data_IF_656120542702
#
_entry.id   IF_656120542702
#
_cell.length_a   1.000
_cell.length_b   1.000
_cell.length_c   1.000
_cell.angle_alpha   90.00
_cell.angle_beta   90.00
_cell.angle_gamma   90.00
#
_symmetry.space_group_name_H-M   'P 1'
#
loop_
_entity.id
_entity.type
_entity.pdbx_description
1 polymer ?
#
# COMPACT_ATOMS: atom_id res chain seq x y z
N UNK A 1 -11.16 14.66 31.00
CA UNK A 1 -10.67 16.44 31.04
C UNK A 1 -10.04 16.13 32.62
N UNK A 2 -10.24 14.78 33.76
CA UNK A 2 -9.22 15.51 34.70
C UNK A 2 -7.64 15.05 34.52
N UNK A 3 -7.38 13.72 33.35
CA UNK A 3 -6.05 13.79 33.20
C UNK A 3 -5.16 15.17 32.80
N UNK A 4 -5.62 16.18 32.34
CA UNK A 4 -5.38 17.01 31.51
C UNK A 4 -5.00 18.25 32.71
N UNK A 5 -5.76 18.19 33.73
CA UNK A 5 -5.79 18.90 35.11
C UNK A 5 -5.07 18.63 36.17
N UNK A 6 -4.38 17.34 36.23
CA UNK A 6 -3.46 16.76 37.22
C UNK A 6 -2.14 17.26 36.62
N UNK A 7 -2.19 18.77 37.53
CA UNK A 7 -0.29 19.47 37.79
C UNK A 7 1.02 18.55 38.30
N UNK A 8 0.25 17.32 39.19
CA UNK A 8 1.27 16.77 39.73
C UNK A 8 1.83 15.49 39.70
N UNK A 9 1.29 14.35 38.23
CA UNK A 9 2.13 13.26 37.93
C UNK A 9 1.82 13.34 36.40
N UNK A 10 2.66 13.51 35.57
CA UNK A 10 2.69 12.92 34.17
C UNK A 10 2.77 12.08 34.25
N UNK A 11 2.16 10.86 33.50
CA UNK A 11 2.46 9.60 33.34
C UNK A 11 3.12 9.29 32.83
N UNK A 12 3.91 8.17 32.52
CA UNK A 12 5.23 7.82 31.81
C UNK A 12 4.16 7.06 30.16
N UNK A 13 3.20 6.58 30.19
CA UNK A 13 2.54 5.96 28.80
C UNK A 13 1.10 6.31 29.06
N UNK A 14 0.43 6.45 28.02
CA UNK A 14 -0.96 6.65 27.92
C UNK A 14 -1.40 5.47 26.76
N UNK A 15 -2.15 4.56 27.50
CA UNK A 15 -3.20 3.81 26.34
C UNK A 15 -4.62 3.84 26.57
N UNK A 16 -5.06 3.95 25.34
CA UNK A 16 -6.22 4.39 25.06
C UNK A 16 -7.58 3.80 23.91
N UNK A 17 -8.53 3.35 23.89
CA UNK A 17 -9.13 2.98 22.90
C UNK A 17 -9.94 3.94 22.15
N UNK A 18 -9.99 4.01 20.93
CA UNK A 18 -10.86 4.69 20.24
C UNK A 18 -12.21 4.93 20.21
N UNK A 19 -13.01 4.07 20.27
CA UNK A 19 -14.30 3.85 20.72
C UNK A 19 -14.19 4.10 22.25
N UNK A 20 -14.59 5.39 22.73
CA UNK A 20 -14.54 5.79 24.08
C UNK A 20 -16.20 6.77 24.46
N UNK A 21 -17.03 6.28 25.14
CA UNK A 21 -18.17 7.64 25.40
C UNK A 21 -17.39 8.99 25.66
N UNK A 22 -17.89 9.58 25.14
CA UNK A 22 -18.20 11.21 25.05
C UNK A 22 -17.29 11.63 24.24
N UNK A 23 -15.65 11.58 23.89
CA UNK A 23 -14.76 11.89 23.20
C UNK A 23 -14.03 10.67 22.56
N UNK A 24 -13.70 10.39 21.29
CA UNK A 24 -13.05 9.76 20.88
C UNK A 24 -11.33 9.53 20.78
N UNK A 25 -10.82 8.58 20.96
CA UNK A 25 -9.18 8.38 21.60
C UNK A 25 -8.42 8.84 20.68
N UNK A 26 -9.06 9.04 19.32
CA UNK A 26 -8.24 9.99 18.45
C UNK A 26 -8.35 11.00 18.68
N UNK A 27 -9.48 11.71 19.02
CA UNK A 27 -9.48 13.18 19.71
C UNK A 27 -8.33 13.79 20.95
N UNK A 28 -9.15 12.28 21.64
CA UNK A 28 -7.90 12.40 22.87
C UNK A 28 -6.55 12.44 22.73
N UNK A 29 -6.03 11.56 21.78
CA UNK A 29 -4.66 11.32 21.18
C UNK A 29 -4.03 13.13 20.56
N UNK A 30 -4.78 13.48 20.07
CA UNK A 30 -4.04 14.87 19.47
C UNK A 30 -4.35 16.02 20.38
N UNK A 31 -5.31 16.09 21.71
CA UNK A 31 -5.22 17.33 22.69
C UNK A 31 -4.02 16.36 23.42
N UNK A 32 -3.66 15.64 23.55
CA UNK A 32 -2.35 14.83 24.56
C UNK A 32 -0.67 15.33 23.69
N UNK A 33 -1.16 15.40 22.48
CA UNK A 33 0.00 15.16 21.53
C UNK A 33 0.36 17.13 21.45
N UNK A 34 -0.61 17.96 21.57
CA UNK A 34 -0.55 19.08 21.50
C UNK A 34 0.24 19.76 22.66
N UNK A 35 -0.62 19.28 24.23
CA UNK A 35 -0.16 19.71 25.28
C UNK A 35 0.84 19.10 26.47
N UNK A 36 1.33 17.62 25.49
CA UNK A 36 2.61 16.48 26.31
C UNK A 36 2.78 15.65 25.38
N UNK A 37 3.67 16.54 24.36
CA UNK A 37 4.38 15.62 23.14
C UNK A 37 5.05 14.64 23.63
N UNK A 38 6.10 14.62 25.06
CA UNK A 38 6.41 13.83 24.93
C UNK A 38 6.14 12.47 25.97
N UNK A 39 4.63 12.36 25.54
CA UNK A 39 4.31 11.20 26.41
C UNK A 39 3.83 10.03 25.62
N UNK A 40 4.50 9.05 25.14
CA UNK A 40 3.83 7.92 24.72
C UNK A 40 2.70 7.82 24.76
N UNK A 41 1.67 7.30 23.37
CA UNK A 41 0.19 7.17 23.39
C UNK A 41 0.01 5.87 22.41
N UNK A 42 -0.48 5.18 22.78
CA UNK A 42 -0.74 3.65 22.80
C UNK A 42 -1.93 3.61 22.11
N UNK A 43 -2.32 4.04 21.05
CA UNK A 43 -4.00 3.20 20.56
C UNK A 43 -4.72 2.35 20.57
N UNK A 44 -5.55 1.32 20.85
CA UNK A 44 -6.15 0.06 20.80
C UNK A 44 -7.40 0.53 20.12
N UNK A 45 -8.01 -0.07 19.64
CA UNK A 45 -9.40 -0.39 18.44
C UNK A 45 -9.78 -2.14 18.36
N UNK A 46 -11.02 -2.16 18.31
CA UNK A 46 -11.66 -3.36 17.89
C UNK A 46 -12.14 -3.41 16.34
N UNK A 47 -11.48 -2.24 15.59
CA UNK A 47 -11.43 -2.18 14.03
C UNK A 47 -10.50 -1.70 13.44
N UNK A 48 -10.09 -3.25 13.25
CA UNK A 48 -8.57 -2.60 12.19
C UNK A 48 -8.54 -1.97 10.91
N UNK A 49 -8.67 -0.75 10.25
CA UNK A 49 -8.63 -0.04 9.12
C UNK A 49 -7.55 0.69 8.58
N UNK A 50 -7.00 1.05 7.56
CA UNK A 50 -6.17 1.48 7.26
C UNK A 50 -6.02 3.11 7.92
N UNK A 51 -7.54 3.33 8.11
CA UNK A 51 -8.13 5.23 8.18
C UNK A 51 -7.43 5.47 9.55
N UNK A 52 -7.93 4.36 10.93
CA UNK A 52 -7.65 4.63 11.91
C UNK A 52 -5.83 4.48 12.43
N UNK A 53 -5.76 3.32 11.83
CA UNK A 53 -4.04 3.14 11.81
C UNK A 53 -3.25 4.52 11.06
N UNK A 54 -3.54 5.46 10.40
CA UNK A 54 -3.38 6.23 9.88
C UNK A 54 -3.50 7.51 10.66
N UNK A 55 -4.81 7.88 10.82
CA UNK A 55 -4.88 8.75 12.05
C UNK A 55 -4.50 8.88 13.20
N UNK A 56 -4.02 7.49 13.94
CA UNK A 56 -3.34 7.49 14.84
C UNK A 56 -1.75 7.88 14.86
N UNK A 57 -1.58 7.58 13.96
CA UNK A 57 0.22 7.43 13.67
C UNK A 57 0.33 9.40 13.66
N UNK A 58 -0.23 9.35 12.65
CA UNK A 58 -0.58 10.84 12.37
C UNK A 58 -0.42 12.10 13.06
N UNK A 59 -1.56 11.56 14.23
CA UNK A 59 -1.84 12.16 15.69
C UNK A 59 -0.59 12.31 16.62
N UNK A 60 0.30 11.27 16.09
CA UNK A 60 1.36 11.39 17.08
C UNK A 60 1.36 10.34 18.07
N UNK A 61 0.45 8.95 17.64
CA UNK A 61 0.58 7.80 18.31
C UNK A 61 1.83 7.28 18.12
N UNK A 62 2.95 6.52 19.85
CA UNK A 62 3.73 5.72 19.20
C UNK A 62 3.40 4.51 18.95
N UNK A 63 1.97 3.81 18.86
CA UNK A 63 2.18 2.31 18.57
C UNK A 63 -0.01 2.45 18.56
N UNK A 64 -0.44 1.50 17.65
CA UNK A 64 -1.24 1.05 17.46
C UNK A 64 -1.96 -0.33 17.64
N UNK A 65 -2.65 -0.73 17.89
CA UNK A 65 -2.65 -2.39 18.94
C UNK A 65 -4.27 -2.55 18.17
N UNK A 66 -4.27 -3.96 17.75
CA UNK A 66 -6.08 -4.07 17.66
C UNK A 66 -6.12 -5.60 18.06
N UNK A 67 -7.73 -5.26 18.51
CA UNK A 67 -8.33 -6.34 19.71
C UNK A 67 -8.68 -7.47 18.60
N UNK A 68 -8.00 -8.92 19.37
CA UNK A 68 -7.29 -9.32 20.35
C UNK A 68 -6.12 -9.04 19.84
N UNK A 69 -5.82 -8.55 21.77
CA UNK A 69 -4.18 -8.54 21.80
C UNK A 69 -3.60 -9.38 22.72
N UNK A 70 -2.80 -9.94 22.92
CA UNK A 70 -1.66 -10.50 24.25
C UNK A 70 -1.16 -9.70 24.93
N UNK A 71 -1.32 -9.71 26.29
CA UNK A 71 -1.00 -9.24 27.29
C UNK A 71 0.94 -9.47 27.33
N UNK A 72 1.86 -9.97 26.70
CA UNK A 72 2.87 -9.78 26.62
C UNK A 72 3.22 -8.54 25.34
N UNK A 73 2.33 -8.79 24.04
CA UNK A 73 2.62 -7.41 23.25
C UNK A 73 2.53 -6.07 23.84
N UNK A 74 1.65 -6.17 24.69
CA UNK A 74 1.12 -4.05 25.33
C UNK A 74 2.24 -4.36 26.39
N UNK A 75 2.82 -5.43 26.67
CA UNK A 75 4.17 -5.06 27.90
C UNK A 75 5.55 -4.95 27.19
N UNK A 76 5.44 -5.09 25.97
CA UNK A 76 7.00 -5.18 25.25
C UNK A 76 6.82 -3.71 24.71
N UNK A 77 5.60 -3.46 24.27
CA UNK A 77 5.58 -2.60 23.72
C UNK A 77 5.14 -1.03 24.85
N UNK A 78 4.48 -1.02 25.83
CA UNK A 78 4.80 -0.47 27.22
C UNK A 78 6.43 0.12 27.34
N UNK A 79 7.32 -0.91 27.60
CA UNK A 79 8.68 -1.01 28.02
C UNK A 79 9.22 0.22 26.88
N UNK A 80 9.10 -0.53 25.61
CA UNK A 80 9.48 0.51 24.39
C UNK A 80 9.27 1.80 24.01
N UNK A 81 8.03 2.01 24.67
CA UNK A 81 7.14 3.54 24.64
C UNK A 81 7.95 4.48 25.73
N UNK A 82 8.07 3.75 26.93
CA UNK A 82 8.66 4.34 28.02
C UNK A 82 10.00 4.61 28.00
N UNK A 83 10.41 4.02 27.07
CA UNK A 83 12.24 3.77 26.59
C UNK A 83 12.85 4.75 25.43
N UNK A 84 11.55 5.50 24.37
CA UNK A 84 11.71 6.18 23.32
C UNK A 84 11.15 7.78 23.45
N UNK A 85 10.77 7.83 24.90
CA UNK A 85 9.93 9.34 24.90
C UNK A 85 11.32 10.32 24.92
N UNK A 86 12.39 10.55 23.77
CA UNK A 86 13.50 11.63 24.27
C UNK A 86 13.22 12.34 22.40
N UNK A 87 12.30 11.77 21.46
CA UNK A 87 12.58 12.20 20.18
C UNK A 87 10.97 12.02 19.47
N UNK A 88 10.15 12.97 19.93
CA UNK A 88 9.23 13.29 18.31
C UNK A 88 8.57 14.69 18.21
N UNK A 89 8.80 15.30 17.51
CA UNK A 89 7.56 16.76 17.19
C UNK A 89 7.64 16.40 15.75
N UNK A 90 5.77 17.05 15.17
CA UNK A 90 5.20 17.32 14.26
C UNK A 90 3.67 17.04 14.04
N UNK A 91 3.41 18.04 13.27
CA UNK A 91 1.48 18.46 13.21
C UNK A 91 1.41 17.56 11.76
N UNK A 92 0.36 17.34 11.24
CA UNK A 92 -0.46 16.99 10.57
C UNK A 92 -1.87 17.35 10.20
N UNK A 93 -2.46 17.31 8.98
CA UNK A 93 -3.99 17.62 8.66
C UNK A 93 -4.45 16.70 7.79
N UNK A 94 -5.62 16.65 8.15
CA UNK A 94 -6.30 15.46 7.54
C UNK A 94 -6.45 15.74 5.29
N UNK A 95 -6.76 14.45 4.99
CA UNK A 95 -7.55 14.13 3.89
C UNK A 95 -7.78 12.80 3.24
N UNK A 96 -8.29 12.68 2.48
CA UNK A 96 -8.63 11.60 1.29
C UNK A 96 -9.07 9.83 1.67
N UNK A 97 -9.90 9.29 1.15
CA UNK A 97 -10.23 8.03 1.57
C UNK A 97 -9.43 7.30 0.39
N UNK A 98 -8.78 6.17 0.95
CA UNK A 98 -8.29 5.12 0.48
C UNK A 98 -9.11 3.92 0.98
N UNK A 99 -9.75 3.47 0.22
CA UNK A 99 -10.76 1.76 0.66
C UNK A 99 -9.99 0.90 -0.09
N UNK A 100 -8.95 0.73 0.93
CA UNK A 100 -7.68 -0.25 1.46
C UNK A 100 -9.00 -1.44 2.19
N UNK A 101 -9.30 -2.47 2.07
CA UNK A 101 -10.02 -3.48 2.56
C UNK A 101 -9.21 -4.38 3.58
N UNK A 102 -9.03 -4.51 4.55
CA UNK A 102 -7.84 -5.26 5.08
C UNK A 102 -8.25 -5.58 7.17
N UNK A 103 -8.98 -6.89 7.33
CA UNK A 103 -8.74 -7.16 8.53
C UNK A 103 -7.46 -7.93 9.77
N UNK A 104 -7.70 -8.83 8.41
CA UNK A 104 -5.44 -9.99 8.55
C UNK A 104 -4.92 -9.42 9.03
N UNK A 105 -4.34 -10.06 10.25
CA UNK A 105 -3.42 -9.53 10.63
C UNK A 105 -1.73 -9.15 10.21
N UNK A 106 -1.75 -9.73 9.09
CA UNK A 106 -0.53 -9.48 7.98
C UNK A 106 -0.91 -8.42 7.16
N UNK A 107 -2.07 -7.61 7.29
CA UNK A 107 -2.74 -6.36 6.16
C UNK A 107 -2.44 -5.35 7.66
N UNK A 108 -2.69 -5.72 9.16
CA UNK A 108 -2.14 -4.44 9.68
C UNK A 108 -0.95 -4.22 9.87
N UNK A 109 0.02 -5.08 9.62
CA UNK A 109 1.15 -4.88 9.48
C UNK A 109 1.98 -3.90 8.44
N UNK A 110 1.27 -4.11 7.23
CA UNK A 110 1.27 -3.07 6.04
C UNK A 110 0.77 -2.22 6.82
N UNK A 111 -0.62 -1.77 7.32
CA UNK A 111 -1.15 -0.46 7.62
C UNK A 111 -0.14 0.66 8.45
N UNK A 112 0.75 -0.37 9.43
CA UNK A 112 1.38 0.21 10.55
C UNK A 112 2.61 0.62 9.88
N UNK A 113 3.42 -0.14 8.91
CA UNK A 113 4.41 0.03 7.84
C UNK A 113 4.10 1.37 6.93
N UNK A 114 2.67 1.64 6.78
CA UNK A 114 2.72 2.69 5.66
C UNK A 114 2.46 4.11 6.83
N UNK A 115 1.97 3.69 7.92
CA UNK A 115 2.09 4.89 9.25
C UNK A 115 3.31 5.49 9.59
N UNK A 116 4.03 4.95 10.06
CA UNK A 116 5.29 4.29 9.87
C UNK A 116 5.89 5.47 9.04
N UNK A 117 6.11 5.85 7.62
CA UNK A 117 6.51 5.98 6.62
C UNK A 117 5.96 7.33 5.98
N UNK A 118 4.72 7.81 6.86
CA UNK A 118 3.83 8.84 6.57
C UNK A 118 4.40 9.97 6.78
N UNK A 119 5.47 10.47 7.28
CA UNK A 119 6.05 11.55 7.68
C UNK A 119 7.67 12.13 6.88
N UNK A 120 8.24 10.39 6.03
CA UNK A 120 9.12 10.63 5.66
C UNK A 120 9.03 10.68 4.20
N UNK A 121 10.19 11.08 3.34
CA UNK A 121 10.30 11.19 2.29
C UNK A 121 11.12 10.12 1.19
N UNK A 122 11.50 9.22 2.19
CA UNK A 122 12.45 8.11 1.81
C UNK A 122 11.85 7.30 0.71
N UNK A 123 12.62 6.27 -0.12
CA UNK A 123 12.25 5.43 -1.21
C UNK A 123 11.73 3.99 -0.42
N UNK A 124 10.54 3.85 -1.23
CA UNK A 124 9.62 2.27 -0.56
C UNK A 124 9.80 1.58 -2.00
N UNK A 125 9.98 0.24 -1.27
CA UNK A 125 10.08 -1.17 -2.50
C UNK A 125 8.80 -1.66 -1.43
N UNK A 126 7.80 -1.49 -2.47
CA UNK A 126 6.66 -2.82 -2.27
C UNK A 126 6.86 -4.26 -3.03
N UNK A 127 6.88 -5.07 -2.27
CA UNK A 127 6.68 -6.71 -3.06
C UNK A 127 5.30 -7.07 -2.71
N UNK A 128 4.87 -8.41 -3.42
CA UNK A 128 4.03 -8.74 -3.76
C UNK A 128 3.66 -9.26 -4.85
N UNK A 129 2.43 -10.62 -4.66
CA UNK A 129 2.81 -11.46 -5.84
C UNK A 129 1.97 -9.90 -7.05
N UNK A 130 1.53 -10.53 -8.59
CA UNK A 130 0.32 -10.22 -9.39
C UNK A 130 -1.02 -9.77 -8.52
N UNK A 131 -1.39 -8.94 -8.47
CA UNK A 131 -3.01 -8.35 -8.19
C UNK A 131 -3.39 -8.33 -6.39
N UNK A 132 -1.78 -8.37 -5.64
CA UNK A 132 -2.17 -7.86 -4.74
C UNK A 132 -2.85 -6.57 -3.99
N UNK A 133 -2.81 -5.67 -5.50
CA UNK A 133 -2.67 -4.35 -4.63
C UNK A 133 -1.67 -3.03 -4.58
N UNK A 134 -0.60 -3.84 -5.12
CA UNK A 134 0.68 -3.02 -4.93
C UNK A 134 0.42 -1.25 -5.49
N UNK A 135 -0.69 -1.22 -6.23
CA UNK A 135 -0.50 0.18 -6.87
C UNK A 135 -1.42 1.04 -5.88
N UNK A 136 -2.09 0.46 -5.12
CA UNK A 136 -3.32 0.80 -4.41
C UNK A 136 -2.59 1.51 -2.61
N UNK A 137 -1.87 0.42 -2.46
CA UNK A 137 -1.23 0.70 -1.27
C UNK A 137 0.40 2.20 -1.19
N UNK A 138 0.96 2.23 -2.83
CA UNK A 138 1.96 3.22 -3.58
C UNK A 138 1.29 4.29 -3.54
N UNK A 139 -0.23 4.40 -3.71
CA UNK A 139 -1.28 5.21 -3.84
C UNK A 139 -1.44 6.23 -2.43
N UNK A 140 -1.72 5.32 -1.45
CA UNK A 140 -1.78 5.14 0.00
C UNK A 140 -0.71 6.02 0.68
N UNK A 141 0.20 5.15 0.34
CA UNK A 141 2.00 5.80 0.65
C UNK A 141 2.04 7.29 0.78
N UNK A 142 1.74 7.37 -0.75
CA UNK A 142 1.72 9.06 -1.12
C UNK A 142 1.07 10.06 -0.70
N UNK A 143 -0.52 9.89 -0.45
CA UNK A 143 -1.56 10.30 0.02
C UNK A 143 -1.62 10.95 1.72
N UNK A 144 -0.71 9.84 2.18
CA UNK A 144 -0.50 10.31 3.51
C UNK A 144 0.95 11.00 3.79
N UNK A 145 1.85 10.95 2.69
CA UNK A 145 2.99 12.01 2.65
C UNK A 145 3.22 13.17 2.98
N UNK A 146 4.06 14.09 3.29
CA UNK A 146 4.77 15.59 2.86
C UNK A 146 4.15 15.98 1.59
N UNK A 147 3.78 14.88 0.77
CA UNK A 147 3.95 15.12 -1.08
C UNK A 147 2.46 14.90 -1.28
N UNK A 148 1.27 15.00 -0.33
CA UNK A 148 0.14 14.55 -0.57
C UNK A 148 -0.70 15.54 -1.61
N UNK A 149 -0.81 16.47 -1.98
CA UNK A 149 -0.72 17.52 -2.60
C UNK A 149 -0.29 17.78 -3.94
N UNK A 150 1.38 17.00 -4.38
CA UNK A 150 2.08 17.47 -5.12
C UNK A 150 1.54 15.82 -6.37
N UNK A 151 2.01 16.00 -7.47
CA UNK A 151 1.84 15.05 -8.71
C UNK A 151 2.35 13.33 -7.90
N UNK A 152 1.18 12.52 -7.96
CA UNK A 152 1.60 11.12 -8.13
C UNK A 152 1.70 11.10 -9.74
N UNK A 153 2.92 10.34 -9.88
CA UNK A 153 2.77 9.70 -11.33
C UNK A 153 3.20 8.25 -11.43
N UNK A 154 2.52 7.13 -11.96
CA UNK A 154 2.42 5.81 -11.91
C UNK A 154 3.11 5.49 -13.45
N UNK A 155 4.05 4.41 -13.53
CA UNK A 155 4.50 3.66 -14.91
C UNK A 155 5.00 2.35 -14.20
N UNK A 156 3.98 1.89 -15.06
CA UNK A 156 4.23 -0.09 -15.45
C UNK A 156 5.42 -0.03 -16.20
N UNK A 157 6.62 -0.41 -16.09
CA UNK A 157 7.78 -0.70 -16.53
C UNK A 157 7.39 -1.98 -17.67
N UNK A 158 6.52 -2.87 -17.35
CA UNK A 158 6.87 -4.01 -17.89
C UNK A 158 5.81 -3.81 -19.22
N UNK A 159 4.82 -2.72 -19.05
CA UNK A 159 3.66 -2.44 -20.35
C UNK A 159 4.59 -1.33 -21.39
N UNK A 160 5.43 -0.97 -21.39
CA UNK A 160 6.25 -0.28 -22.14
C UNK A 160 7.21 -1.01 -23.05
N UNK A 161 7.39 -0.41 -24.15
CA UNK A 161 8.45 -1.56 -24.74
C UNK A 161 9.78 -0.94 -24.63
N UNK A 162 10.45 -1.67 -24.43
CA UNK A 162 12.13 -1.34 -24.31
C UNK A 162 12.51 0.12 -24.41
N UNK A 163 12.81 -0.10 -25.90
CA UNK A 163 12.82 1.10 -27.01
C UNK A 163 12.41 2.39 -26.58
N UNK A 164 11.10 2.20 -26.44
CA UNK A 164 10.65 3.59 -25.55
C UNK A 164 10.60 4.36 -24.29
N UNK A 165 10.99 3.07 -23.36
CA UNK A 165 11.12 3.47 -21.81
C UNK A 165 11.85 4.19 -21.28
N UNK A 166 13.13 4.27 -21.98
CA UNK A 166 13.63 5.29 -21.58
C UNK A 166 13.05 6.82 -21.93
N UNK A 167 12.51 7.13 -23.44
CA UNK A 167 11.99 8.04 -23.50
C UNK A 167 10.87 8.36 -22.75
N UNK A 168 9.91 7.60 -22.97
CA UNK A 168 9.17 7.85 -21.65
C UNK A 168 9.31 8.61 -19.80
N UNK A 169 10.60 7.46 -19.43
CA UNK A 169 10.73 8.22 -18.46
C UNK A 169 11.76 9.35 -18.25
N UNK A 170 12.52 9.35 -19.12
CA UNK A 170 13.34 10.47 -18.66
C UNK A 170 13.29 12.03 -19.96
N UNK A 171 12.33 11.39 -20.54
CA UNK A 171 11.66 12.29 -22.00
C UNK A 171 13.32 12.46 -23.17
N UNK A 172 12.64 12.89 -23.91
CA UNK A 172 13.17 13.51 -25.45
C UNK A 172 13.87 14.84 -26.05
N UNK A 173 14.67 15.52 -26.30
CA UNK A 173 15.34 16.51 -26.75
C UNK A 173 14.32 16.18 -28.63
N UNK A 174 13.98 17.23 -29.29
CA UNK A 174 14.05 17.12 -30.62
C UNK A 174 14.76 16.74 -31.60
N UNK A 175 15.15 15.79 -32.33
CA UNK A 175 16.03 15.50 -33.27
C UNK A 175 16.51 14.18 -32.59
N UNK A 176 16.52 13.96 -31.33
CA UNK A 176 17.26 12.96 -30.53
C UNK A 176 17.66 11.33 -31.01
N UNK A 177 16.49 11.12 -31.65
CA UNK A 177 16.31 9.93 -32.31
C UNK A 177 15.05 10.02 -33.91
N UNK A 178 15.42 9.07 -34.46
CA UNK A 178 14.68 8.73 -36.12
C UNK A 178 12.80 8.49 -35.22
N UNK A 179 12.04 9.63 -35.26
CA UNK A 179 10.73 10.23 -35.13
C UNK A 179 10.30 10.92 -33.78
N UNK A 180 11.90 12.00 -33.54
CA UNK A 180 11.81 12.90 -32.10
C UNK A 180 11.48 14.11 -32.98
N UNK A 181 10.28 14.41 -33.42
CA UNK A 181 10.09 15.54 -34.06
C UNK A 181 9.66 16.74 -32.96
N UNK A 182 9.67 16.43 -32.36
CA UNK A 182 9.20 17.56 -31.05
C UNK A 182 9.54 17.02 -29.82
N UNK A 183 9.99 17.92 -29.14
CA UNK A 183 10.39 17.74 -27.34
C UNK A 183 9.20 16.99 -26.93
N UNK A 184 10.06 16.16 -25.70
CA UNK A 184 9.03 15.49 -25.14
C UNK A 184 9.38 15.43 -23.47
N UNK A 185 8.12 16.07 -22.74
CA UNK A 185 8.57 15.55 -21.24
C UNK A 185 8.59 14.55 -20.64
N UNK A 186 9.48 13.48 -20.01
CA UNK A 186 9.31 12.47 -19.28
C UNK A 186 8.56 12.31 -17.96
N UNK A 187 8.42 11.07 -17.10
CA UNK A 187 7.47 11.03 -16.25
C UNK A 187 8.69 11.62 -14.67
N UNK A 188 10.05 11.26 -15.02
CA UNK A 188 10.74 12.19 -13.71
C UNK A 188 10.00 13.81 -13.79
N UNK A 189 10.16 14.29 -14.79
CA UNK A 189 10.08 15.74 -14.72
C UNK A 189 8.39 15.84 -14.35
N UNK A 190 7.51 14.63 -15.00
CA UNK A 190 6.10 14.93 -14.43
C UNK A 190 5.99 15.44 -12.89
N UNK A 191 6.87 14.32 -12.50
CA UNK A 191 6.57 13.87 -11.19
C UNK A 191 7.49 14.87 -10.53
N UNK A 192 8.16 16.12 -10.47
CA UNK A 192 9.07 16.79 -9.93
C UNK A 192 7.69 17.48 -8.90
N UNK A 193 8.37 17.69 -7.58
CA UNK A 193 7.74 17.88 -6.73
C UNK A 193 7.43 16.81 -5.82
N UNK A 194 6.91 15.77 -6.27
CA UNK A 194 5.67 14.48 -6.60
C UNK A 194 6.43 13.39 -6.09
N UNK A 195 5.90 12.50 -6.23
CA UNK A 195 5.80 10.91 -6.38
C UNK A 195 5.64 10.15 -7.71
N UNK A 196 6.85 9.38 -7.61
CA UNK A 196 7.00 8.46 -8.72
C UNK A 196 7.28 7.26 -8.50
N UNK A 197 6.04 6.41 -9.24
CA UNK A 197 5.76 5.42 -8.66
C UNK A 197 6.19 4.16 -10.23
N UNK A 198 6.94 3.55 -9.84
CA UNK A 198 8.06 2.71 -10.81
C UNK A 198 7.17 1.22 -10.40
N UNK A 199 5.87 0.67 -11.20
CA UNK A 199 5.54 -0.89 -11.02
C UNK A 199 6.20 -1.41 -11.79
N UNK A 200 6.26 -3.21 -11.73
CA UNK A 200 7.30 -3.95 -11.84
C UNK A 200 8.66 -3.77 -12.33
N UNK A 201 9.37 -3.00 -11.50
CA UNK A 201 10.72 -2.71 -11.46
C UNK A 201 11.90 -3.78 -11.67
N UNK A 202 11.40 -4.44 -11.42
CA UNK A 202 12.29 -6.17 -11.53
C UNK A 202 12.09 -6.25 -13.29
N UNK A 203 11.36 -6.04 -14.05
CA UNK A 203 11.48 -6.13 -15.89
C UNK A 203 12.25 -5.19 -16.28
N UNK A 204 12.82 -3.29 -15.37
CA UNK A 204 13.32 -2.88 -16.15
C UNK A 204 15.06 -3.40 -16.67
N UNK A 205 15.04 -3.30 -17.99
CA UNK A 205 16.28 -3.40 -18.83
C UNK A 205 17.85 -2.89 -17.95
N UNK A 206 18.99 -3.13 -17.95
CA UNK A 206 19.97 -3.24 -17.20
C UNK A 206 21.09 -1.53 -17.74
N UNK A 207 20.79 -1.61 -19.08
CA UNK A 207 20.62 -0.19 -19.10
C UNK A 207 20.17 1.03 -18.81
N UNK A 208 18.87 0.69 -18.41
CA UNK A 208 18.04 2.07 -17.42
C UNK A 208 18.31 1.85 -16.20
N UNK A 209 18.86 0.25 -16.01
CA UNK A 209 18.89 0.73 -13.94
C UNK A 209 20.06 1.29 -13.79
N UNK A 210 20.85 1.28 -14.57
CA UNK A 210 22.03 2.35 -14.57
C UNK A 210 21.89 4.23 -14.83
N UNK A 211 21.27 4.33 -15.28
CA UNK A 211 20.84 5.39 -15.51
C UNK A 211 19.80 5.72 -14.74
N UNK A 212 18.42 4.88 -13.86
CA UNK A 212 17.91 5.20 -12.74
C UNK A 212 19.00 4.98 -11.17
N UNK A 213 19.90 4.53 -11.15
CA UNK A 213 20.81 4.62 -10.46
C UNK A 213 21.59 5.87 -10.11
N UNK A 214 22.31 6.49 -11.53
CA UNK A 214 22.54 7.91 -11.18
C UNK A 214 21.40 8.76 -10.58
N UNK A 215 19.86 9.01 -10.92
CA UNK A 215 19.20 9.90 -10.71
C UNK A 215 19.16 9.65 -9.28
N UNK A 216 19.27 8.75 -9.03
CA UNK A 216 18.64 8.15 -7.42
C UNK A 216 19.92 8.57 -6.40
N UNK A 217 21.14 8.59 -7.56
CA UNK A 217 22.44 9.05 -6.33
C UNK A 217 23.10 10.50 -6.39
N UNK A 218 22.86 11.18 -7.88
CA UNK A 218 22.94 12.57 -7.97
C UNK A 218 21.75 13.46 -8.01
N UNK A 219 20.66 12.55 -7.78
CA UNK A 219 19.38 13.92 -8.39
C UNK A 219 19.46 14.46 -9.31
N UNK A 220 19.92 14.28 -10.12
CA UNK A 220 20.09 14.93 -11.56
C UNK A 220 19.80 13.77 -12.81
N UNK A 221 19.15 14.46 -13.96
CA UNK A 221 18.78 13.45 -15.46
C UNK A 221 19.18 14.40 -16.47
N UNK A 222 19.25 13.79 -17.53
CA UNK A 222 19.30 14.37 -18.65
C UNK A 222 18.31 13.73 -19.42
N UNK A 223 17.54 14.62 -20.52
CA UNK A 223 16.61 13.59 -21.41
C UNK A 223 17.79 13.34 -22.41
N UNK A 224 16.72 12.28 -23.18
CA UNK A 224 17.23 11.62 -24.44
C UNK A 224 17.89 12.71 -25.53
N UNK A 225 19.37 12.64 -25.83
CA UNK A 225 19.74 13.45 -26.75
C UNK A 225 20.10 14.90 -26.15
N UNK A 226 19.77 15.18 -24.85
CA UNK A 226 20.12 16.47 -23.81
C UNK A 226 21.40 16.45 -22.94
N UNK A 227 21.49 17.63 -23.22
CA UNK A 227 23.17 17.91 -22.55
C UNK A 227 22.75 19.13 -21.34
N UNK A 228 21.75 19.13 -20.90
CA UNK A 228 21.37 20.30 -20.05
C UNK A 228 20.78 19.34 -18.55
N UNK A 229 21.32 19.33 -17.63
CA UNK A 229 21.33 18.35 -16.22
C UNK A 229 20.06 19.01 -15.42
N UNK A 230 18.76 18.25 -15.40
CA UNK A 230 17.30 18.55 -14.66
C UNK A 230 17.92 18.09 -13.21
N UNK A 231 17.39 19.13 -12.36
CA UNK A 231 17.37 18.19 -10.90
C UNK A 231 15.80 17.45 -10.43
N UNK A 232 16.48 16.60 -10.02
CA UNK A 232 15.50 15.52 -9.65
C UNK A 232 15.14 15.90 -8.24
N UNK A 233 13.63 16.57 -8.05
CA UNK A 233 13.19 16.83 -6.69
C UNK A 233 11.92 15.76 -6.93
N UNK A 234 11.99 14.09 -6.84
CA UNK A 234 10.84 13.25 -6.77
C UNK A 234 11.45 11.77 -5.52
N UNK A 235 10.39 11.73 -5.09
CA UNK A 235 10.03 10.57 -4.44
C UNK A 235 9.93 9.57 -5.04
N UNK A 236 10.80 8.58 -4.71
CA UNK A 236 10.32 7.34 -5.79
C UNK A 236 9.54 5.98 -4.63
N UNK A 237 8.49 5.31 -5.30
CA UNK A 237 8.17 4.07 -4.96
C UNK A 237 8.16 2.97 -5.91
N UNK A 238 8.77 2.19 -5.86
CA UNK A 238 9.22 0.91 -6.39
C UNK A 238 8.39 -0.24 -6.82
N UNK A 239 7.47 -0.50 -7.09
CA UNK A 239 6.75 -2.28 -6.78
C UNK A 239 7.43 -3.44 -7.75
N UNK A 240 7.34 -4.82 -7.22
CA UNK A 240 7.61 -5.87 -7.78
C UNK A 240 6.90 -7.21 -7.62
N UNK A 241 6.35 -8.01 -8.26
CA UNK A 241 6.10 -9.32 -8.38
C UNK A 241 7.45 -10.13 -7.84
N UNK A 242 8.95 -9.65 -8.56
CA UNK A 242 9.71 -10.87 -8.74
C UNK A 242 10.27 -11.21 -7.10
N UNK A 243 11.33 -11.79 -7.24
CA UNK A 243 12.70 -11.88 -6.50
C UNK A 243 13.38 -11.13 -7.24
N UNK A 244 13.76 -9.68 -6.76
CA UNK A 244 14.85 -9.46 -7.00
C UNK A 244 16.70 -9.80 -6.32
N UNK A 245 16.48 -10.34 -5.42
CA UNK A 245 17.56 -11.13 -4.87
C UNK A 245 17.90 -12.22 -6.08
N UNK A 246 17.53 -12.92 -6.57
CA UNK A 246 17.11 -14.06 -7.87
C UNK A 246 17.79 -13.44 -9.08
N UNK A 247 17.10 -12.19 -9.49
CA UNK A 247 17.41 -11.42 -10.58
C UNK A 247 18.95 -10.84 -10.40
N UNK A 248 19.52 -10.58 -8.93
CA UNK A 248 20.78 -10.31 -8.93
C UNK A 248 22.02 -11.40 -9.07
N UNK A 249 21.72 -11.91 -8.60
CA UNK A 249 22.19 -13.18 -8.87
C UNK A 249 22.54 -13.94 -10.28
N UNK A 250 21.35 -13.49 -11.08
CA UNK A 250 21.60 -14.76 -12.56
C UNK A 250 21.96 -12.91 -13.72
N UNK A 251 22.60 -11.62 -12.82
CA UNK A 251 22.66 -10.56 -13.71
C UNK A 251 21.96 -10.10 -13.77
N UNK A 252 20.44 -10.18 -14.17
CA UNK A 252 19.44 -9.31 -14.71
C UNK A 252 18.89 -7.87 -14.23
N UNK A 253 19.57 -7.76 -12.30
CA UNK A 253 19.39 -6.32 -12.01
C UNK A 253 20.68 -6.32 -11.10
N UNK A 254 20.81 -4.87 -10.83
CA UNK A 254 21.55 -4.56 -10.16
C UNK A 254 21.59 -4.76 -8.50
N UNK A 255 22.57 -5.05 -7.94
CA UNK A 255 22.67 -4.80 -6.87
C UNK A 255 22.58 -3.22 -5.89
N UNK A 256 23.47 -2.85 -6.83
CA UNK A 256 23.63 -1.10 -5.85
C UNK A 256 22.69 -0.25 -6.48
N UNK A 257 21.47 -0.26 -7.37
CA UNK A 257 20.31 0.08 -7.38
C UNK A 257 19.17 -0.80 -6.46
N UNK A 258 19.12 -2.12 -6.17
CA UNK A 258 18.63 -2.52 -5.00
C UNK A 258 18.61 -2.16 -3.90
N UNK A 259 19.90 -1.91 -3.52
CA UNK A 259 20.10 -0.92 -2.12
C UNK A 259 19.46 0.34 -1.87
N UNK A 260 19.95 0.97 -3.01
CA UNK A 260 19.10 1.93 -3.21
C UNK A 260 17.67 2.59 -2.94
N UNK A 261 17.08 1.15 -3.80
CA UNK A 261 15.37 1.04 -4.00
C UNK A 261 15.21 0.26 -2.75
N UNK A 262 15.57 -0.30 -1.78
CA UNK A 262 15.39 -1.41 -0.47
C UNK A 262 15.67 -0.63 0.54
N UNK A 263 15.35 1.17 0.66
CA UNK A 263 15.56 1.80 1.78
C UNK A 263 14.56 1.53 3.22
N UNK A 264 13.33 1.29 2.83
CA UNK A 264 12.06 0.39 3.49
C UNK A 264 11.32 -0.09 2.52
N UNK A 265 10.72 -1.39 3.35
CA UNK A 265 10.17 -2.29 2.10
C UNK A 265 8.83 -2.67 2.88
N UNK A 266 8.05 -3.18 1.90
CA UNK A 266 6.71 -3.12 2.02
C UNK A 266 5.99 -4.84 1.43
N UNK A 267 5.71 -5.66 2.24
CA UNK A 267 5.62 -6.97 2.05
C UNK A 267 4.00 -7.16 1.74
N UNK A 268 3.15 -7.27 0.93
CA UNK A 268 2.19 -7.68 0.39
C UNK A 268 1.86 -8.52 0.53
N UNK A 269 1.01 -9.44 1.79
CA UNK A 269 0.54 -10.92 1.42
C UNK A 269 -0.55 -10.82 0.42
N UNK A 270 -0.42 -12.36 -0.08
CA UNK A 270 -1.05 -12.79 -0.99
C UNK A 270 -2.42 -13.22 -0.54
N UNK A 271 -3.72 -13.09 -1.21
CA UNK A 271 -5.02 -13.23 -0.77
C UNK A 271 -5.16 -14.49 0.42
N UNK A 272 -4.62 -16.01 -0.26
CA UNK A 272 -4.61 -16.93 0.67
C UNK A 272 -3.83 -17.12 2.09
N UNK A 273 -3.09 -15.75 2.55
CA UNK A 273 -2.42 -15.57 3.64
C UNK A 273 -3.66 -14.53 4.30
N UNK A 274 -4.54 -13.90 3.76
CA UNK A 274 -5.71 -13.21 4.67
C UNK A 274 -7.07 -13.76 4.07
N UNK A 275 -7.19 -14.77 4.27
CA UNK A 275 -8.36 -15.03 3.93
C UNK A 275 -9.58 -14.66 4.76
N UNK A 276 -9.58 -14.15 5.27
CA UNK A 276 -10.44 -13.57 6.71
C UNK A 276 -11.29 -12.15 6.61
N UNK A 277 -10.08 -11.39 5.02
CA UNK A 277 -10.89 -9.87 4.49
C UNK A 277 -11.62 -11.07 2.84
N UNK A 278 -11.67 -11.67 2.65
CA UNK A 278 -12.28 -12.25 1.52
C UNK A 278 -13.88 -11.92 1.50
N UNK A 279 -14.27 -12.31 2.43
CA UNK A 279 -15.90 -11.70 2.71
C UNK A 279 -16.10 -10.27 2.94
N UNK A 280 -15.56 -9.44 3.23
CA UNK A 280 -15.22 -8.07 3.39
C UNK A 280 -14.87 -7.27 1.94
N UNK A 281 -13.59 -8.00 1.23
CA UNK A 281 -13.85 -7.88 -0.38
C UNK A 281 -14.71 -8.29 -1.18
N UNK A 282 -15.65 -9.68 -1.06
CA UNK A 282 -16.75 -9.62 -1.69
C UNK A 282 -17.42 -8.68 -1.72
N UNK A 283 -18.61 -8.60 -0.62
CA UNK A 283 -19.01 -7.40 -0.20
C UNK A 283 -18.82 -6.18 -0.84
N UNK A 284 -17.69 -5.74 -1.03
CA UNK A 284 -16.93 -4.25 -1.45
C UNK A 284 -17.31 -4.14 -2.95
N UNK A 285 -16.92 -5.68 -3.66
CA UNK A 285 -16.48 -5.62 -5.39
C UNK A 285 -18.23 -6.18 -5.94
N UNK A 286 -19.14 -6.46 -4.50
CA UNK A 286 -20.49 -6.75 -5.58
C UNK A 286 -21.02 -5.47 -5.45
N UNK A 287 -20.67 -4.64 -4.65
CA UNK A 287 -21.56 -2.67 -4.39
C UNK A 287 -20.51 -2.17 -5.33
N UNK A 288 -19.26 -2.26 -5.79
CA UNK A 288 -18.39 -1.19 -6.61
C UNK A 288 -18.77 -2.00 -7.94
N UNK A 289 -19.29 -3.07 -7.94
CA UNK A 289 -19.52 -3.73 -9.72
C UNK A 289 -20.91 -3.51 -10.01
N UNK A 290 -21.94 -3.18 -8.96
CA UNK A 290 -23.43 -3.21 -9.07
C UNK A 290 -23.55 -1.52 -9.56
N UNK A 291 -22.86 -0.45 -8.62
CA UNK A 291 -22.53 1.04 -9.14
C UNK A 291 -22.07 1.19 -10.20
N UNK A 292 -20.50 0.71 -10.84
CA UNK A 292 -20.25 0.87 -12.15
C UNK A 292 -21.24 0.30 -13.40
N UNK A 293 -22.28 -0.99 -13.15
CA UNK A 293 -22.96 -1.41 -14.10
C UNK A 293 -24.26 -0.65 -13.99
N UNK A 294 -24.26 0.16 -12.83
CA UNK A 294 -26.10 0.37 -12.89
C UNK A 294 -27.05 -0.09 -12.45
N UNK A 295 -26.89 -1.69 -11.84
CA UNK A 295 -27.42 -2.57 -11.11
C UNK A 295 -27.90 -2.78 -9.75
N UNK A 296 -28.63 -3.95 -9.67
CA UNK A 296 -29.24 -3.45 -8.09
C UNK A 296 -28.14 -4.45 -7.84
N UNK A 297 -27.56 -4.15 -6.19
CA UNK A 297 -26.11 -4.89 -5.29
C UNK A 297 -26.86 -6.89 -5.47
N UNK A 298 -25.62 -7.08 -5.34
CA UNK A 298 -25.90 -8.13 -5.05
C UNK A 298 -25.77 -9.03 -3.61
N UNK A 299 -26.36 -10.06 -2.78
CA UNK A 299 -25.95 -10.92 -2.10
C UNK A 299 -25.33 -11.91 -2.38
N UNK A 300 -24.46 -12.34 -1.45
CA UNK A 300 -24.13 -14.25 -1.60
C UNK A 300 -24.34 -15.03 -0.72
N UNK A 301 -24.54 -16.20 -0.59
CA UNK A 301 -25.02 -17.01 -0.27
C UNK A 301 -23.94 -17.59 0.75
N UNK A 302 -24.04 -18.66 2.13
CA UNK A 302 -23.05 -18.43 2.54
C UNK A 302 -22.69 -20.40 2.25
N UNK A 303 -22.88 -21.07 1.33
CA UNK A 303 -22.02 -21.70 1.14
C UNK A 303 -21.17 -21.42 0.01
N UNK A 304 -21.74 -20.29 -1.14
CA UNK A 304 -20.98 -19.50 -2.11
C UNK A 304 -19.62 -18.75 -1.40
N UNK A 305 -19.91 -18.02 -0.47
CA UNK A 305 -19.11 -18.15 0.36
C UNK A 305 -17.81 -18.77 0.94
N UNK A 306 -18.21 -19.66 1.53
CA UNK A 306 -17.27 -20.85 1.43
C UNK A 306 -16.73 -21.57 0.68
N UNK A 307 -17.02 -21.51 -0.69
CA UNK A 307 -16.32 -21.98 -1.34
C UNK A 307 -15.17 -20.72 -2.17
N UNK A 308 -15.40 -19.68 -1.91
CA UNK A 308 -14.20 -18.67 -2.19
C UNK A 308 -13.48 -18.64 -1.44
N UNK A 309 -13.84 -18.78 -0.25
CA UNK A 309 -12.69 -19.05 1.24
C UNK A 309 -11.71 -19.53 0.91
N UNK A 310 -12.49 -21.32 0.17
CA UNK A 310 -11.32 -22.38 0.17
C UNK A 310 -10.62 -22.31 -1.11
N UNK A 311 -10.51 -21.08 -1.89
CA UNK A 311 -9.91 -20.82 -2.72
C UNK A 311 -8.47 -20.43 -2.79
N UNK A 312 -7.33 -20.45 -3.48
CA UNK A 312 -5.92 -20.05 -3.34
C UNK A 312 -5.75 -18.74 -4.31
N UNK A 313 -6.60 -18.36 -4.42
CA UNK A 313 -6.65 -16.88 -5.42
C UNK A 313 -5.22 -17.04 -6.50
N UNK A 314 -4.49 -17.78 -6.99
CA UNK A 314 -3.71 -17.37 -7.77
C UNK A 314 -3.19 -15.80 -8.55
N UNK A 315 -4.39 -15.43 -8.77
CA UNK A 315 -4.53 -13.86 -9.30
C UNK A 315 -4.82 -12.86 -8.46
N UNK A 316 -5.13 -12.99 -6.74
CA UNK A 316 -5.14 -12.46 -5.62
C UNK A 316 -6.40 -11.58 -5.83
N UNK A 317 -6.05 -10.51 -5.62
CA UNK A 317 -7.62 -9.46 -5.02
C UNK A 317 -8.47 -9.08 -6.71
N UNK A 318 -7.16 -9.06 -8.18
CA UNK A 318 -7.37 -8.93 -9.22
C UNK A 318 -8.38 -9.98 -9.65
N UNK A 319 -7.94 -11.20 -9.67
CA UNK A 319 -8.99 -12.43 -9.87
C UNK A 319 -10.23 -12.32 -8.99
N UNK A 320 -10.42 -11.88 -7.91
CA UNK A 320 -11.46 -11.73 -6.76
C UNK A 320 -12.22 -10.95 -7.84
N UNK A 321 -12.18 -9.52 -7.77
CA UNK A 321 -12.76 -8.38 -8.19
C UNK A 321 -13.69 -8.83 -9.63
N UNK A 322 -12.47 -9.54 -10.48
CA UNK A 322 -13.20 -10.21 -12.13
C UNK A 322 -14.15 -11.34 -11.48
N UNK A 323 -14.29 -12.05 -10.54
CA UNK A 323 -15.37 -12.78 -10.17
C UNK A 323 -16.67 -12.05 -9.47
N UNK A 324 -16.15 -11.52 -9.22
CA UNK A 324 -17.71 -10.28 -8.64
C UNK A 324 -18.10 -9.42 -9.41
N UNK A 325 -17.40 -9.21 -10.92
CA UNK A 325 -17.96 -8.42 -11.48
C UNK A 325 -18.58 -9.41 -12.76
N UNK A 326 -17.95 -10.56 -13.00
CA UNK A 326 -18.72 -11.45 -13.78
C UNK A 326 -19.84 -12.18 -12.86
N UNK A 327 -20.71 -12.18 -11.40
CA UNK A 327 -20.95 -12.91 -10.96
C UNK A 327 -22.18 -11.69 -10.97
N UNK A 328 -22.13 -10.17 -10.38
CA UNK A 328 -23.17 -9.80 -11.06
C UNK A 328 -23.58 -9.53 -12.19
N UNK A 329 -23.15 -9.36 -13.30
CA UNK A 329 -23.37 -9.92 -15.02
C UNK A 329 -24.46 -10.90 -14.79
N UNK A 330 -23.62 -12.62 -14.37
CA UNK A 330 -24.63 -13.73 -15.07
C UNK A 330 -25.44 -13.80 -13.74
N UNK A 331 -25.39 -13.61 -12.42
CA UNK A 331 -26.53 -14.41 -11.57
C UNK A 331 -27.45 -13.78 -11.70
N UNK A 332 -28.40 -14.69 -12.51
CA UNK A 332 -30.29 -14.31 -12.59
C UNK A 332 -30.79 -13.57 -11.51
N UNK A 333 -30.38 -13.92 -10.08
CA UNK A 333 -31.34 -13.55 -8.87
C UNK A 333 -30.16 -12.78 -8.04
N UNK A 334 -31.02 -11.74 -6.93
CA UNK A 334 -30.12 -10.71 -6.28
C UNK A 334 -29.01 -11.78 -5.12
N UNK A 335 -29.41 -12.91 -5.15
CA UNK A 335 -28.69 -13.48 -4.64
C UNK A 335 -27.75 -14.63 -5.09
N UNK A 336 -26.38 -14.70 -5.16
CA UNK A 336 -25.76 -15.31 -5.66
C UNK A 336 -25.36 -16.45 -5.29
N UNK A 337 -25.95 -18.27 -5.86
CA UNK A 337 -25.63 -19.27 -5.26
C UNK A 337 -24.29 -19.55 -5.72
N UNK A 338 -24.12 -20.89 -5.36
CA UNK A 338 -22.98 -22.17 -5.47
C UNK A 338 -23.02 -22.06 -7.19
N UNK A 339 -24.28 -22.33 -7.77
CA UNK A 339 -24.02 -23.02 -9.32
C UNK A 339 -23.93 -21.40 -10.22
N UNK A 340 -24.03 -20.08 -9.69
CA UNK A 340 -23.26 -18.53 -9.98
C UNK A 340 -22.13 -19.02 -10.15
N UNK A 341 -21.18 -19.45 -9.52
CA UNK A 341 -19.63 -19.48 -9.46
C UNK A 341 -19.40 -20.37 -10.39
N UNK A 342 -18.32 -19.59 -11.18
CA UNK A 342 -18.02 -20.23 -12.34
C UNK A 342 -17.15 -21.42 -12.02
N UNK A 343 -17.03 -22.90 -13.09
CA UNK A 343 -16.08 -23.98 -12.57
C UNK A 343 -14.85 -24.04 -12.35
N UNK A 344 -14.16 -22.59 -13.33
CA UNK A 344 -12.94 -22.47 -13.41
C UNK A 344 -12.36 -22.00 -12.06
N UNK A 345 -12.98 -22.56 -11.00
CA UNK A 345 -12.66 -21.54 -9.52
C UNK A 345 -13.22 -23.17 -8.20
N UNK A 346 -13.24 -24.05 -9.62
CA UNK A 346 -13.37 -25.28 -8.89
C UNK A 346 -12.95 -26.60 -9.33
N UNK A 347 -11.60 -26.39 -10.85
CA UNK A 347 -11.03 -27.56 -11.23
C UNK A 347 -9.94 -27.64 -10.30
N UNK A 348 -8.88 -26.90 -9.45
CA UNK A 348 -8.33 -27.57 -8.59
C UNK A 348 -8.36 -28.04 -7.20
N UNK A 349 -10.04 -27.32 -6.69
CA UNK A 349 -10.73 -28.36 -5.51
C UNK A 349 -10.87 -29.86 -5.89
N UNK A 350 -11.39 -30.03 -7.04
CA UNK A 350 -11.75 -31.50 -7.33
C UNK A 350 -10.59 -32.85 -7.90
N UNK A 351 -9.50 -31.94 -8.03
CA UNK A 351 -8.45 -32.45 -8.71
C UNK A 351 -7.60 -33.48 -6.99
N UNK A 352 -8.24 -33.03 -5.58
CA UNK A 352 -7.86 -33.43 -4.46
C UNK A 352 -8.93 -34.52 -3.95
N UNK A 353 -10.03 -34.73 -4.62
CA UNK A 353 -11.26 -35.32 -4.29
C UNK A 353 -11.10 -36.73 -4.95
N UNK A 354 -10.41 -36.67 -6.01
CA UNK A 354 -10.60 -37.71 -6.58
C UNK A 354 -9.28 -38.63 -6.68
N UNK A 355 -8.70 -38.81 -5.75
CA UNK A 355 -7.06 -39.55 -5.66
C UNK A 355 -7.30 -40.86 -5.20
N UNK A 356 -8.78 -41.33 -5.50
CA UNK A 356 -8.97 -42.78 -4.50
C UNK A 356 -10.23 -43.35 -5.74
N UNK A 357 -9.52 -44.34 -6.23
CA UNK A 357 -9.66 -45.25 -6.78
C UNK A 357 -8.92 -46.01 -7.92
#
# INVERSE_FOLDING_TARGET
DELLELNSAQPDLIITDIKMPGMSGLEFLNKVSDKFPEIPTIIITAHANIDNALSAYKGGAFEYLTKPFNIDEIRKLAIKATRASNSYNGDFNNSTENNIVGKADAMQDVFKAIGKISKTDITVLIRGESGTGKELIAQSVHTNSPRSDKPFVAINVAAIPHELLESELFGHEKGSFTGAQTQRIGRFEQALGGTLFLDEIGDMHPELQTRLLRVLSSHEFYRVGGQKPIKSDVRIIAATNQNIENLIKNGKFREDLYHRLNVFRIELPPLRDRKEDINELVKYFLNKSADELKSDSKTIESAAMELLNKYDWPGNIRQLENLCRYMTVMAPSATITVDDVPAVSYTHLRAHETGWY
#
